data_IF_517796729591
#
_entry.id   IF_517796729591
#
_cell.length_a   1.000
_cell.length_b   1.000
_cell.length_c   1.000
_cell.angle_alpha   90.00
_cell.angle_beta   90.00
_cell.angle_gamma   90.00
#
_symmetry.space_group_name_H-M   'P 1'
#
loop_
_entity.id
_entity.type
_entity.pdbx_description
1 polymer ?
#
# COMPACT_ATOMS: atom_id res chain seq x y z
N UNK A 1 -17.59 -9.17 -2.20
CA UNK A 1 -16.62 -8.90 -0.87
C UNK A 1 -15.33 -8.92 -1.96
N UNK A 2 -14.25 -8.02 -2.05
CA UNK A 2 -12.97 -8.59 -2.68
C UNK A 2 -12.26 -8.91 -1.85
N UNK A 3 -11.47 -10.43 -1.89
CA UNK A 3 -10.31 -10.14 -0.93
C UNK A 3 -9.04 -9.45 -1.61
N UNK A 4 -8.81 -8.90 -0.55
CA UNK A 4 -7.71 -7.76 -0.81
C UNK A 4 -6.26 -8.35 -0.90
N UNK A 5 -5.45 -8.80 -2.12
CA UNK A 5 -4.43 -9.68 -1.81
C UNK A 5 -3.39 -9.08 -1.33
N UNK A 6 -3.42 -7.54 -1.38
CA UNK A 6 -2.25 -6.55 -0.21
C UNK A 6 -2.47 -7.17 0.79
N UNK A 7 -3.40 -7.49 1.57
CA UNK A 7 -3.75 -7.44 2.98
C UNK A 7 -3.88 -8.71 3.92
N UNK A 8 -3.95 -10.23 3.01
CA UNK A 8 -3.63 -11.24 2.91
C UNK A 8 -2.69 -11.76 3.62
N UNK A 9 -1.22 -11.41 2.79
CA UNK A 9 -0.09 -12.15 2.87
C UNK A 9 0.43 -11.88 4.09
N UNK A 10 0.94 -12.73 4.99
CA UNK A 10 1.32 -12.49 6.58
C UNK A 10 2.62 -12.05 6.32
N UNK A 11 3.74 -12.21 5.42
CA UNK A 11 4.92 -11.24 5.46
C UNK A 11 4.39 -9.80 5.46
N UNK A 12 3.69 -9.20 4.95
CA UNK A 12 3.47 -8.11 4.23
C UNK A 12 3.03 -7.47 5.54
N UNK A 13 2.08 -7.84 6.67
CA UNK A 13 1.89 -7.46 7.73
C UNK A 13 2.24 -5.88 8.61
N UNK A 14 3.53 -5.86 8.55
CA UNK A 14 4.35 -4.75 8.90
C UNK A 14 4.32 -3.41 8.01
N UNK A 15 4.17 -3.72 6.96
CA UNK A 15 4.42 -2.58 5.95
C UNK A 15 2.79 -2.37 5.48
N UNK A 16 1.62 -3.45 6.04
CA UNK A 16 -0.18 -3.20 6.18
C UNK A 16 0.23 -2.39 6.82
N UNK A 17 0.41 -2.49 8.42
CA UNK A 17 0.32 -1.90 9.98
C UNK A 17 1.06 -0.12 9.14
N UNK A 18 2.11 -0.33 8.53
CA UNK A 18 2.71 1.32 9.14
C UNK A 18 1.75 2.03 7.33
N UNK A 19 1.17 1.46 6.39
CA UNK A 19 0.46 1.70 5.29
C UNK A 19 -0.74 2.48 6.50
N UNK A 20 -1.50 2.03 7.00
CA UNK A 20 -2.81 2.20 7.62
C UNK A 20 -2.35 3.14 8.69
N UNK A 21 -0.85 3.73 9.52
CA UNK A 21 -0.53 4.38 10.18
C UNK A 21 -0.82 5.89 9.76
N UNK A 22 0.49 5.72 7.94
CA UNK A 22 0.59 6.81 7.08
C UNK A 22 -0.99 7.14 6.60
N UNK A 23 -1.73 6.33 6.51
CA UNK A 23 -3.25 6.87 6.42
C UNK A 23 -4.48 7.38 7.46
N UNK A 24 -3.93 7.19 8.62
CA UNK A 24 -4.87 7.51 10.04
C UNK A 24 -5.71 6.63 10.05
N UNK A 25 -6.06 5.09 9.56
CA UNK A 25 -6.49 4.05 9.49
C UNK A 25 -7.10 4.06 7.75
N UNK A 26 -7.31 4.88 7.02
CA UNK A 26 -7.82 4.90 5.83
C UNK A 26 -7.17 3.53 4.61
N UNK A 27 -7.85 2.24 4.96
CA UNK A 27 -7.58 1.11 4.03
C UNK A 27 -8.43 1.48 2.88
N UNK A 28 -9.08 2.37 2.69
CA UNK A 28 -9.78 2.97 1.35
C UNK A 28 -8.74 3.51 0.50
N UNK A 29 -8.29 4.89 0.61
CA UNK A 29 -7.23 5.39 0.14
C UNK A 29 -6.10 4.50 -0.03
N UNK A 30 -5.61 3.47 0.91
CA UNK A 30 -4.71 2.56 0.87
C UNK A 30 -4.84 1.83 -0.57
N UNK A 31 -6.03 0.90 -0.01
CA UNK A 31 -6.77 0.14 -2.08
C UNK A 31 -6.39 1.19 -3.06
N UNK A 32 -6.81 2.36 -3.07
CA UNK A 32 -6.57 3.22 -4.14
C UNK A 32 -5.20 3.56 -4.64
N UNK A 33 -4.75 3.84 -4.00
CA UNK A 33 -3.16 3.98 -3.88
C UNK A 33 -2.47 2.63 -4.60
N UNK A 34 -2.60 1.56 -4.21
CA UNK A 34 -2.14 0.36 -4.25
C UNK A 34 -2.85 -0.07 -6.34
N UNK A 35 -4.06 0.18 -6.43
CA UNK A 35 -4.28 -0.58 -7.40
C UNK A 35 -3.86 0.98 -8.62
N UNK A 36 -3.63 2.52 -8.29
CA UNK A 36 -2.96 3.16 -9.34
C UNK A 36 -1.61 2.46 -8.95
N UNK A 37 -0.61 2.34 -8.41
CA UNK A 37 0.54 2.00 -8.67
C UNK A 37 0.49 0.66 -9.71
N UNK A 38 -0.08 -0.41 -9.17
CA UNK A 38 -0.14 -1.31 -10.21
C UNK A 38 -1.04 -1.46 -11.34
N UNK A 39 -1.71 -0.47 -11.83
CA UNK A 39 -2.02 0.18 -13.20
C UNK A 39 -0.89 1.12 -13.78
N UNK A 40 -0.18 1.91 -13.14
CA UNK A 40 1.54 1.97 -13.50
C UNK A 40 2.25 1.23 -13.63
N UNK A 41 2.47 0.00 -12.49
CA UNK A 41 3.61 -0.76 -12.70
C UNK A 41 3.02 -2.27 -12.85
N UNK A 42 3.00 -2.52 -13.94
CA UNK A 42 2.36 -4.00 -13.81
C UNK A 42 3.17 -4.56 -14.05
N UNK A 43 3.43 -5.75 -13.31
CA UNK A 43 4.15 -7.46 -12.99
C UNK A 43 5.18 -7.49 -11.48
N UNK A 44 5.12 -6.31 -10.61
CA UNK A 44 5.78 -6.19 -9.41
C UNK A 44 5.11 -6.84 -8.48
N UNK A 45 5.43 -7.31 -7.46
CA UNK A 45 5.00 -8.34 -6.44
C UNK A 45 4.23 -7.42 -5.79
N UNK A 46 3.51 -7.66 -4.50
CA UNK A 46 2.79 -7.05 -3.46
C UNK A 46 3.61 -6.22 -2.49
N UNK A 47 4.53 -7.08 -2.40
CA UNK A 47 5.66 -6.12 -1.39
C UNK A 47 6.30 -4.87 -1.60
N UNK A 48 6.35 -5.06 -3.08
CA UNK A 48 7.01 -3.54 -3.74
C UNK A 48 5.68 -2.48 -4.05
N UNK A 49 4.42 -2.72 -4.22
CA UNK A 49 3.58 -1.89 -4.29
C UNK A 49 3.61 -1.61 -2.71
N UNK A 50 3.62 -2.13 -1.89
CA UNK A 50 3.45 -1.42 0.02
C UNK A 50 4.18 -0.54 0.25
N UNK A 51 5.50 -0.84 0.03
CA UNK A 51 7.07 -0.27 0.23
C UNK A 51 6.58 0.56 -0.61
N UNK A 52 6.01 0.97 -1.54
CA UNK A 52 6.39 2.05 -2.99
C UNK A 52 5.46 3.05 -2.41
N UNK A 53 4.30 3.05 -2.13
CA UNK A 53 3.31 3.56 -1.41
C UNK A 53 3.84 3.74 0.13
N UNK A 54 4.16 3.34 0.84
CA UNK A 54 4.87 4.07 1.82
C UNK A 54 5.96 4.89 1.57
N UNK A 55 7.14 4.95 0.51
CA UNK A 55 7.66 5.39 0.40
C UNK A 55 6.89 6.86 -0.42
N UNK A 56 6.08 6.70 -1.37
CA UNK A 56 5.68 7.82 -1.68
C UNK A 56 4.67 8.89 -0.65
N UNK A 57 4.33 8.15 0.61
CA UNK A 57 3.52 8.82 1.39
C UNK A 57 4.26 9.50 2.39
N UNK A 58 5.24 8.74 3.11
CA UNK A 58 6.63 9.43 3.66
C UNK A 58 7.27 10.75 2.78
N UNK A 59 7.26 10.46 1.57
CA UNK A 59 7.88 11.40 0.93
C UNK A 59 7.21 12.72 0.87
N UNK A 60 6.19 12.83 0.59
CA UNK A 60 4.64 13.45 0.38
C UNK A 60 4.38 14.65 1.91
N UNK A 61 4.64 13.79 3.14
CA UNK A 61 4.86 14.38 4.66
C UNK A 61 6.07 15.16 4.74
N UNK A 62 7.06 15.04 4.41
CA UNK A 62 8.67 15.51 4.29
C UNK A 62 8.71 17.17 3.80
N UNK A 63 7.30 17.69 2.91
CA UNK A 63 7.15 18.95 2.76
C UNK A 63 6.21 19.40 3.16
#
# INVERSE_FOLDING_TARGET
MGSKPYFSNPKNRKLQKRLLILLNGDATTAERLLKQQRQRHQGESDEWYLEKVIYDLERDRRC
#
